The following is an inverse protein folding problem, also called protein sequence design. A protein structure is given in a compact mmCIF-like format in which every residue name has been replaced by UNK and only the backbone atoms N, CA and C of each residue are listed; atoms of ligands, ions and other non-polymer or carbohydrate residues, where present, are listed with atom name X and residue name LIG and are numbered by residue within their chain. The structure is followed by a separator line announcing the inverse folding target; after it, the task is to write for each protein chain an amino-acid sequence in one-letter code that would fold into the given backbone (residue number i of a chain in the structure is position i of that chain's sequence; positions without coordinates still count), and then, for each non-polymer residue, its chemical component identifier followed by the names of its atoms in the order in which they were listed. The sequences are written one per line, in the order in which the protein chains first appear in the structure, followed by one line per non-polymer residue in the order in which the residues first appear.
data_IF_759283484816
#
_entry.id   IF_759283484816
#
_cell.length_a   1.000
_cell.length_b   1.000
_cell.length_c   1.000
_cell.angle_alpha   90.00
_cell.angle_beta   90.00
_cell.angle_gamma   90.00
#
_symmetry.space_group_name_H-M   'P 1'
#
loop_
_entity.id
_entity.type
_entity.pdbx_description
1 polymer ?
#
# COMPACT_ATOMS: atom_id res chain seq x y z
N UNK A 1 25.30 36.15 61.86
CA UNK A 1 24.40 36.40 60.46
C UNK A 1 24.00 34.45 60.38
N UNK A 2 23.24 34.58 60.39
CA UNK A 2 22.39 32.85 60.23
C UNK A 2 21.85 33.06 58.15
N UNK A 3 22.49 31.65 57.91
CA UNK A 3 21.94 31.30 56.63
C UNK A 3 20.66 30.72 56.54
N UNK A 4 19.69 31.42 56.07
CA UNK A 4 18.51 30.27 55.77
C UNK A 4 18.03 30.02 54.19
N UNK A 5 18.67 28.75 54.08
CA UNK A 5 18.18 28.22 52.61
C UNK A 5 16.67 27.89 52.45
N UNK A 6 15.67 28.68 51.68
CA UNK A 6 14.51 28.44 50.92
C UNK A 6 14.65 27.12 50.09
N UNK A 7 14.02 25.71 49.90
CA UNK A 7 14.12 24.76 49.15
C UNK A 7 13.51 24.97 48.25
N UNK A 8 13.62 25.23 47.20
CA UNK A 8 12.99 24.98 45.83
C UNK A 8 12.45 23.57 46.09
N UNK A 9 10.88 23.22 46.09
CA UNK A 9 10.47 21.94 45.71
C UNK A 9 9.91 21.92 43.86
N UNK A 10 11.06 21.81 43.20
CA UNK A 10 10.35 20.77 42.03
C UNK A 10 9.84 20.08 41.86
N UNK A 11 8.79 19.92 41.50
CA UNK A 11 7.56 18.99 41.09
C UNK A 11 8.19 17.94 40.29
N UNK A 12 9.00 17.16 40.35
CA UNK A 12 9.93 15.42 39.70
C UNK A 12 8.54 14.96 39.19
N UNK A 13 7.55 15.18 38.04
CA UNK A 13 6.87 14.32 37.85
C UNK A 13 6.67 14.83 36.59
N UNK A 14 7.04 15.23 35.57
CA UNK A 14 7.09 15.52 33.82
C UNK A 14 7.60 14.44 33.40
N UNK A 15 9.34 13.56 33.50
CA UNK A 15 9.81 13.07 32.57
C UNK A 15 9.22 11.53 31.95
N UNK A 16 7.54 11.09 32.25
CA UNK A 16 7.58 9.75 32.47
C UNK A 16 7.01 9.74 31.24
N UNK A 17 5.80 10.46 30.86
CA UNK A 17 5.23 10.89 29.54
C UNK A 17 5.81 10.88 27.97
N UNK A 18 7.46 11.63 28.53
CA UNK A 18 7.82 11.47 27.42
C UNK A 18 8.61 10.29 26.43
N UNK A 19 8.94 9.31 27.40
CA UNK A 19 9.48 7.93 26.91
C UNK A 19 8.61 6.78 26.55
N UNK A 20 7.14 6.85 26.20
CA UNK A 20 6.03 6.12 26.03
C UNK A 20 5.63 6.25 24.78
N UNK A 21 6.23 7.16 24.03
CA UNK A 21 6.02 7.89 22.34
C UNK A 21 6.93 7.19 21.48
N UNK A 22 8.01 6.20 21.59
CA UNK A 22 9.06 6.10 20.53
C UNK A 22 9.25 4.29 20.05
N UNK A 23 8.21 4.21 20.50
CA UNK A 23 8.12 2.12 19.99
C UNK A 23 6.80 2.45 18.98
N UNK A 24 6.50 2.83 18.18
CA UNK A 24 5.97 2.68 16.76
C UNK A 24 6.98 2.75 15.67
N UNK A 25 8.08 1.82 15.54
CA UNK A 25 8.62 1.41 14.67
C UNK A 25 7.94 -0.16 13.62
N UNK A 26 6.82 1.13 12.89
CA UNK A 26 6.27 0.45 11.62
C UNK A 26 7.49 -0.53 11.22
N UNK A 27 7.71 -2.17 11.01
CA UNK A 27 8.86 -2.56 10.50
C UNK A 27 8.81 -2.97 9.46
N UNK A 28 9.56 -1.98 8.02
CA UNK A 28 9.86 -2.41 7.02
C UNK A 28 10.63 -2.73 6.83
N UNK A 29 10.57 -4.11 6.47
CA UNK A 29 11.61 -5.31 6.33
C UNK A 29 12.40 -4.91 5.05
N UNK A 30 13.49 -4.65 5.54
CA UNK A 30 14.13 -4.35 4.09
C UNK A 30 14.81 -5.95 3.30
N UNK A 31 15.51 -6.05 2.16
CA UNK A 31 15.86 -7.04 1.46
C UNK A 31 17.13 -7.18 2.72
N UNK A 32 18.22 -6.55 3.25
CA UNK A 32 19.14 -6.84 4.26
C UNK A 32 18.85 -7.31 5.24
N UNK A 33 17.71 -6.95 5.99
CA UNK A 33 17.02 -7.27 7.15
C UNK A 33 16.70 -8.43 7.43
N UNK A 34 16.11 -9.49 5.66
CA UNK A 34 15.63 -10.64 5.27
C UNK A 34 17.00 -11.24 5.70
N UNK A 35 18.47 -10.80 4.61
CA UNK A 35 19.31 -11.76 4.72
C UNK A 35 20.45 -11.72 5.91
N UNK A 36 20.18 -10.64 6.72
CA UNK A 36 20.87 -10.49 8.22
C UNK A 36 19.97 -12.16 8.76
N UNK A 37 18.73 -12.20 8.91
CA UNK A 37 17.73 -12.97 9.75
C UNK A 37 18.37 -14.66 8.91
N UNK A 38 18.19 -14.67 7.61
CA UNK A 38 18.77 -15.90 6.81
C UNK A 38 19.62 -16.15 6.18
N UNK A 39 21.00 -15.81 6.71
CA UNK A 39 22.18 -15.56 6.12
C UNK A 39 22.24 -17.27 5.45
N UNK A 40 22.11 -17.98 5.73
CA UNK A 40 22.33 -19.91 5.62
C UNK A 40 21.47 -19.77 3.95
N UNK A 41 20.27 -18.88 4.18
CA UNK A 41 19.79 -18.66 2.76
C UNK A 41 20.85 -18.22 1.55
N UNK A 42 20.66 -16.93 2.13
CA UNK A 42 21.85 -16.19 1.18
C UNK A 42 23.25 -16.72 0.77
N UNK A 43 23.85 -17.31 1.81
CA UNK A 43 25.41 -18.15 1.56
C UNK A 43 25.41 -19.23 0.81
N UNK A 44 24.38 -20.00 0.50
CA UNK A 44 24.40 -20.88 -0.47
C UNK A 44 23.49 -20.40 -1.85
N UNK A 45 23.69 -19.30 -2.44
CA UNK A 45 23.29 -18.48 -3.04
C UNK A 45 24.66 -18.56 -4.12
N UNK A 46 24.76 -18.80 -5.42
CA UNK A 46 25.84 -18.46 -6.40
C UNK A 46 26.33 -17.09 -5.80
N UNK A 47 27.64 -16.37 -6.48
CA UNK A 47 28.11 -15.09 -5.85
C UNK A 47 26.98 -13.98 -7.55
N UNK A 48 26.13 -14.56 -7.98
CA UNK A 48 25.79 -13.55 -8.84
C UNK A 48 24.13 -13.63 -8.81
N UNK A 49 24.17 -14.77 -8.10
CA UNK A 49 22.92 -14.42 -7.58
C UNK A 49 22.75 -14.08 -6.06
N UNK A 50 23.72 -13.68 -5.45
CA UNK A 50 23.88 -13.30 -4.04
C UNK A 50 23.75 -11.24 -4.77
N UNK A 51 24.57 -11.48 -5.74
CA UNK A 51 24.76 -9.63 -6.22
C UNK A 51 23.38 -9.38 -6.43
N UNK A 52 22.54 -9.77 -6.79
CA UNK A 52 21.49 -9.77 -7.53
C UNK A 52 20.43 -9.79 -6.15
N UNK A 53 20.20 -10.25 -5.19
CA UNK A 53 19.56 -10.46 -4.46
C UNK A 53 19.85 -9.62 -3.47
N UNK A 54 20.82 -9.07 -2.90
CA UNK A 54 21.39 -7.91 -2.10
C UNK A 54 21.37 -6.45 -2.79
N UNK A 55 20.16 -6.26 -3.62
CA UNK A 55 19.64 -5.25 -4.94
C UNK A 55 18.27 -5.62 -4.93
N UNK A 56 18.13 -6.51 -4.06
CA UNK A 56 16.61 -6.46 -4.05
C UNK A 56 15.88 -7.12 -5.90
N UNK A 57 17.24 -7.46 -6.61
CA UNK A 57 16.86 -8.06 -8.24
C UNK A 57 16.77 -9.54 -8.00
N UNK A 58 15.79 -10.10 -9.05
CA UNK A 58 15.42 -11.36 -9.40
C UNK A 58 16.46 -12.06 -10.84
N UNK A 59 16.44 -13.29 -11.31
CA UNK A 59 16.94 -13.32 -12.31
C UNK A 59 16.47 -15.00 -13.09
N UNK A 60 15.96 -15.19 -13.94
CA UNK A 60 15.05 -16.33 -14.45
C UNK A 60 16.27 -17.64 -13.58
N UNK A 61 15.60 -18.83 -13.52
CA UNK A 61 16.08 -20.06 -12.42
C UNK A 61 16.70 -19.64 -11.22
N UNK A 62 16.42 -18.63 -10.92
CA UNK A 62 16.72 -18.51 -8.90
C UNK A 62 15.51 -19.44 -8.55
N UNK A 63 15.92 -19.82 -7.36
CA UNK A 63 15.07 -20.30 -6.30
C UNK A 63 14.32 -19.47 -5.97
N UNK A 64 12.90 -20.06 -5.35
CA UNK A 64 12.13 -19.48 -4.78
C UNK A 64 12.36 -19.08 -3.02
N UNK A 65 13.43 -19.37 -2.92
CA UNK A 65 13.75 -19.04 -1.63
C UNK A 65 14.73 -17.80 -1.85
N UNK A 66 15.75 -17.79 -2.78
CA UNK A 66 16.45 -16.58 -3.80
C UNK A 66 15.45 -15.44 -3.69
N UNK A 67 14.35 -15.69 -4.33
CA UNK A 67 13.34 -14.63 -4.50
C UNK A 67 12.36 -14.35 -3.42
N UNK A 68 12.10 -15.01 -2.71
CA UNK A 68 11.98 -14.65 -0.93
C UNK A 68 12.99 -13.75 -0.27
N UNK A 69 13.82 -14.08 -0.49
CA UNK A 69 15.54 -13.28 -0.10
C UNK A 69 15.22 -11.33 -0.41
N UNK A 70 15.14 -11.45 -1.37
CA UNK A 70 14.94 -9.93 -2.33
C UNK A 70 13.45 -9.24 -2.53
N UNK A 71 12.62 -9.87 -2.45
CA UNK A 71 11.32 -9.43 -2.00
C UNK A 71 10.47 -9.86 -1.14
N UNK A 72 10.40 -10.55 -0.41
CA UNK A 72 9.96 -11.02 0.96
C UNK A 72 8.82 -11.92 0.33
N UNK A 73 7.73 -12.07 1.56
CA UNK A 73 6.52 -12.54 1.22
C UNK A 73 5.45 -12.22 0.08
N UNK A 74 4.76 -13.02 -0.75
CA UNK A 74 3.83 -12.30 -1.66
C UNK A 74 3.08 -12.24 -0.66
N UNK A 75 2.17 -11.10 -0.94
CA UNK A 75 0.24 -11.31 -0.72
C UNK A 75 -0.89 -12.17 -1.31
N UNK A 76 -0.47 -12.76 -2.67
CA UNK A 76 -1.13 -13.53 -2.67
C UNK A 76 -0.35 -14.58 -3.98
N UNK A 77 -0.83 -15.67 -3.63
CA UNK A 77 -0.19 -16.91 -4.57
C UNK A 77 -1.55 -17.16 -5.54
N UNK A 78 -0.68 -18.09 -6.33
CA UNK A 78 -1.70 -19.04 -7.34
C UNK A 78 -1.10 -20.38 -7.82
N UNK A 79 -1.56 -20.96 -7.43
CA UNK A 79 -1.07 -22.54 -7.89
C UNK A 79 -2.20 -22.90 -9.71
N UNK A 80 -1.58 -23.46 -10.28
CA UNK A 80 -2.09 -23.63 -11.74
C UNK A 80 -1.09 -24.43 -12.41
N UNK A 81 -1.34 -24.74 -13.48
CA UNK A 81 -0.39 -25.66 -14.39
C UNK A 81 -1.02 -24.93 -15.90
N UNK A 82 0.93 -24.91 -15.98
CA UNK A 82 1.30 -24.41 -17.85
C UNK A 82 1.99 -24.64 -18.34
N UNK A 83 1.30 -25.19 -19.61
CA UNK A 83 1.80 -26.11 -20.90
C UNK A 83 1.86 -27.46 -19.55
N UNK A 84 1.41 -27.94 -19.29
CA UNK A 84 1.37 -29.22 -18.60
C UNK A 84 2.41 -29.40 -17.20
N UNK A 85 2.87 -28.57 -17.08
CA UNK A 85 3.46 -28.49 -15.84
C UNK A 85 3.03 -27.87 -14.30
N UNK A 86 2.94 -28.21 -13.59
CA UNK A 86 2.58 -27.26 -12.30
C UNK A 86 3.23 -26.59 -11.86
N UNK A 87 2.18 -25.13 -11.69
CA UNK A 87 2.95 -23.75 -11.47
C UNK A 87 2.67 -22.86 -10.05
N UNK A 88 3.74 -22.28 -9.24
CA UNK A 88 3.14 -21.50 -8.28
C UNK A 88 3.34 -20.10 -8.74
N UNK A 89 2.30 -19.01 -8.97
CA UNK A 89 2.73 -17.52 -9.37
C UNK A 89 2.54 -16.63 -7.71
N UNK A 90 3.52 -16.04 -7.52
CA UNK A 90 3.72 -15.18 -6.51
C UNK A 90 3.29 -13.94 -6.76
N UNK A 91 2.30 -13.28 -6.41
CA UNK A 91 1.63 -12.09 -6.82
C UNK A 91 2.03 -10.88 -5.47
N UNK A 92 2.66 -9.88 -5.98
CA UNK A 92 2.53 -8.58 -4.81
C UNK A 92 1.68 -7.59 -5.37
N UNK A 93 0.99 -6.84 -4.35
CA UNK A 93 0.46 -6.28 -4.68
C UNK A 93 0.64 -4.57 -4.45
N UNK A 94 0.24 -3.64 -4.73
CA UNK A 94 -0.10 -2.26 -4.58
C UNK A 94 -1.11 -1.67 -4.30
N UNK A 95 -1.50 -1.04 -3.74
CA UNK A 95 -2.74 0.06 -3.73
C UNK A 95 -2.82 1.23 -4.45
N UNK A 96 -3.76 1.20 -5.30
CA UNK A 96 -3.68 2.28 -6.45
C UNK A 96 -5.52 3.32 -6.39
N UNK A 97 -5.78 4.53 -6.56
CA UNK A 97 -6.30 5.09 -6.51
C UNK A 97 -7.23 4.68 -8.00
N UNK A 98 -8.83 3.83 -7.50
CA UNK A 98 -8.92 3.55 -8.67
C UNK A 98 -9.40 4.80 -9.80
N UNK A 99 -8.92 4.28 -10.58
CA UNK A 99 -9.30 5.85 -12.38
C UNK A 99 -10.83 5.81 -11.96
N UNK A 100 -11.24 6.79 -11.28
CA UNK A 100 -12.92 7.20 -11.37
C UNK A 100 -13.18 7.62 -12.66
N UNK A 101 -13.99 6.98 -13.85
CA UNK A 101 -14.50 7.59 -14.59
C UNK A 101 -15.48 9.23 -14.39
N UNK A 102 -14.44 10.19 -14.48
CA UNK A 102 -14.23 11.85 -14.06
C UNK A 102 -14.42 12.07 -15.19
N UNK A 103 -15.15 11.41 -16.82
CA UNK A 103 -15.60 12.06 -17.99
C UNK A 103 -16.87 11.00 -18.56
N UNK A 104 -17.73 11.47 -17.12
CA UNK A 104 -19.46 11.41 -17.71
C UNK A 104 -19.40 12.79 -17.85
N UNK A 105 -20.68 13.25 -18.48
CA UNK A 105 -21.05 14.49 -18.95
C UNK A 105 -21.60 15.42 -17.88
N UNK A 106 -20.98 15.33 -16.75
CA UNK A 106 -21.20 16.25 -15.48
C UNK A 106 -20.43 16.51 -14.85
N UNK A 107 -18.45 16.34 -15.14
CA UNK A 107 -17.95 17.05 -15.00
C UNK A 107 -17.91 18.84 -14.31
N UNK A 108 -17.07 18.91 -13.82
CA UNK A 108 -17.53 20.95 -13.56
C UNK A 108 -17.22 21.63 -14.70
N UNK A 109 -16.26 20.96 -16.06
CA UNK A 109 -16.09 21.14 -17.13
C UNK A 109 -16.65 20.91 -17.77
N UNK A 110 -17.21 19.63 -17.94
CA UNK A 110 -18.26 18.89 -19.37
C UNK A 110 -19.19 19.97 -20.09
N UNK A 111 -18.88 20.22 -20.77
CA UNK A 111 -20.31 20.47 -22.09
C UNK A 111 -21.07 19.44 -22.34
N UNK A 112 -21.61 19.41 -21.51
CA UNK A 112 -22.99 18.33 -21.63
C UNK A 112 -24.13 18.45 -21.41
N UNK A 113 -24.82 18.77 -22.61
CA UNK A 113 -26.36 18.97 -22.65
C UNK A 113 -27.17 19.25 -21.39
N UNK A 114 -27.61 20.50 -20.94
CA UNK A 114 -29.35 20.66 -19.88
C UNK A 114 -28.55 20.84 -18.35
N UNK A 115 -29.41 22.20 -18.63
CA UNK A 115 -29.29 23.37 -17.24
C UNK A 115 -28.32 24.60 -17.08
N UNK A 116 -29.29 25.17 -17.14
CA UNK A 116 -28.84 26.46 -17.25
C UNK A 116 -28.39 26.70 -15.76
N UNK A 117 -27.77 28.25 -15.20
CA UNK A 117 -27.64 28.50 -13.94
C UNK A 117 -28.50 28.66 -13.03
N UNK A 118 -29.86 27.62 -12.68
CA UNK A 118 -30.73 27.51 -11.77
C UNK A 118 -30.33 27.08 -10.58
N UNK A 119 -29.84 27.79 -9.74
CA UNK A 119 -29.65 27.09 -7.96
C UNK A 119 -31.75 26.42 -7.38
N UNK A 120 -31.04 24.96 -7.69
CA UNK A 120 -32.74 24.59 -7.24
C UNK A 120 -32.52 23.91 -5.40
N UNK A 121 -33.67 24.20 -4.92
CA UNK A 121 -33.77 24.11 -3.73
C UNK A 121 -34.38 22.32 -3.69
N UNK A 122 -33.25 21.19 -3.42
CA UNK A 122 -33.53 19.47 -4.00
C UNK A 122 -33.36 19.05 -2.22
N UNK A 123 -34.91 19.15 -2.01
CA UNK A 123 -34.70 17.63 -0.80
C UNK A 123 -34.65 16.48 -0.91
N UNK A 124 -32.96 15.60 -0.59
CA UNK A 124 -33.08 14.64 -0.74
C UNK A 124 -32.90 13.49 0.51
N UNK A 125 -32.98 12.27 0.75
CA UNK A 125 -33.11 11.45 1.66
C UNK A 125 -32.12 10.68 1.78
N UNK A 126 -31.16 10.52 2.99
CA UNK A 126 -30.10 9.64 3.05
C UNK A 126 -29.96 8.72 3.92
N UNK A 127 -30.29 7.85 4.82
CA UNK A 127 -30.36 7.24 5.81
C UNK A 127 -31.66 7.18 6.90
N UNK A 128 -32.22 7.97 6.35
CA UNK A 128 -33.95 8.56 7.09
C UNK A 128 -33.37 9.90 7.11
N UNK A 129 -32.10 10.76 7.04
CA UNK A 129 -32.24 12.20 7.49
C UNK A 129 -32.51 13.02 5.77
N UNK A 130 -33.28 14.09 5.84
CA UNK A 130 -33.57 14.62 4.73
C UNK A 130 -32.21 15.90 4.96
N UNK A 131 -31.83 16.45 3.68
CA UNK A 131 -30.99 16.99 3.99
C UNK A 131 -31.08 18.28 2.44
N UNK A 132 -31.02 19.42 2.36
CA UNK A 132 -31.33 20.64 1.54
C UNK A 132 -29.66 20.55 1.14
N UNK A 133 -29.64 20.82 -0.20
CA UNK A 133 -28.53 21.14 -0.48
C UNK A 133 -28.45 22.71 -1.94
N UNK A 134 -27.77 23.47 -2.56
CA UNK A 134 -28.18 23.96 -3.74
C UNK A 134 -27.14 23.45 -4.48
N UNK A 135 -27.91 23.07 -5.46
CA UNK A 135 -27.23 22.40 -6.47
C UNK A 135 -28.04 21.84 -7.76
N UNK A 136 -27.42 20.75 -8.58
CA UNK A 136 -28.17 19.75 -9.61
C UNK A 136 -29.37 18.84 -8.79
N UNK A 137 -30.20 18.76 -9.15
CA UNK A 137 -31.00 17.66 -8.64
C UNK A 137 -30.51 16.05 -8.46
N UNK A 138 -29.34 15.85 -9.80
CA UNK A 138 -29.11 14.67 -9.88
C UNK A 138 -27.38 14.26 -9.61
N UNK A 139 -27.29 15.44 -8.45
CA UNK A 139 -26.12 15.54 -7.39
C UNK A 139 -26.34 14.72 -6.32
N UNK A 140 -26.06 13.91 -5.73
CA UNK A 140 -26.10 13.31 -4.27
C UNK A 140 -24.82 13.24 -3.63
N UNK A 141 -24.10 14.94 -2.31
CA UNK A 141 -23.19 14.80 -1.94
C UNK A 141 -22.65 13.42 -1.29
N UNK A 142 -23.72 12.53 -1.07
CA UNK A 142 -23.48 11.52 0.37
C UNK A 142 -23.34 10.51 -0.72
N UNK A 143 -23.69 10.11 -2.47
CA UNK A 143 -23.21 9.00 -3.01
C UNK A 143 -22.13 8.77 -3.93
N UNK A 144 -21.16 9.99 -3.56
CA UNK A 144 -19.86 9.49 -3.95
C UNK A 144 -19.27 9.76 -2.81
N UNK A 145 -18.32 8.72 -2.47
CA UNK A 145 -17.05 9.19 -1.64
C UNK A 145 -16.44 10.13 -2.64
N UNK A 146 -16.08 11.08 -1.38
CA UNK A 146 -15.13 12.01 -2.39
C UNK A 146 -13.61 11.47 -1.48
N UNK A 147 -13.59 10.45 -1.11
CA UNK A 147 -12.38 9.65 -1.20
C UNK A 147 -12.46 8.92 -1.89
N UNK A 148 -11.08 8.61 -3.09
CA UNK A 148 -11.41 7.54 -4.20
C UNK A 148 -11.22 6.18 -3.80
N UNK A 149 -12.70 5.28 -4.14
CA UNK A 149 -11.73 3.84 -3.61
C UNK A 149 -10.32 3.59 -4.06
N UNK A 150 -9.82 2.95 -3.14
CA UNK A 150 -8.45 2.23 -3.25
C UNK A 150 -8.51 0.89 -3.88
N UNK A 151 -7.83 0.52 -4.93
CA UNK A 151 -8.06 -1.02 -5.99
C UNK A 151 -6.70 -1.36 -5.46
N UNK A 152 -6.71 -2.76 -4.97
CA UNK A 152 -5.21 -3.72 -5.11
C UNK A 152 -4.84 -4.04 -6.55
N UNK A 153 -4.21 -3.65 -7.07
CA UNK A 153 -3.65 -3.84 -8.47
C UNK A 153 -1.36 -4.78 -8.01
N UNK A 154 -2.05 -5.61 -9.30
CA UNK A 154 -0.47 -6.63 -8.92
C UNK A 154 0.23 -5.69 -9.36
N UNK A 155 1.67 -5.17 -9.04
CA UNK A 155 2.81 -4.45 -9.26
C UNK A 155 3.91 -5.21 -9.73
N UNK A 156 4.12 -6.49 -8.97
CA UNK A 156 4.78 -7.39 -9.63
C UNK A 156 4.62 -9.00 -9.52
N UNK A 157 5.15 -9.58 -10.34
CA UNK A 157 4.85 -10.88 -10.25
C UNK A 157 5.71 -12.14 -10.40
N UNK A 158 5.96 -12.70 -9.75
CA UNK A 158 7.21 -14.23 -10.27
C UNK A 158 6.28 -15.82 -10.68
N UNK A 159 6.52 -16.58 -11.50
CA UNK A 159 6.03 -17.89 -11.94
C UNK A 159 7.30 -18.46 -11.96
N UNK A 160 6.99 -19.81 -10.46
CA UNK A 160 7.74 -20.46 -10.62
C UNK A 160 7.27 -22.25 -11.42
N UNK A 161 8.15 -22.69 -11.81
CA UNK A 161 8.29 -24.33 -11.87
C UNK A 161 9.28 -24.86 -11.60
N UNK A 162 9.17 -26.17 -10.90
CA UNK A 162 10.25 -27.03 -10.53
C UNK A 162 11.09 -26.52 -9.37
N UNK A 163 10.22 -25.29 -8.86
CA UNK A 163 11.14 -24.16 -7.58
C UNK A 163 11.72 -23.48 -8.61
N UNK A 164 11.84 -22.79 -9.71
CA UNK A 164 12.62 -22.35 -10.36
C UNK A 164 12.03 -21.11 -10.71
N UNK A 165 12.68 -19.90 -11.03
CA UNK A 165 11.85 -18.80 -11.76
C UNK A 165 11.66 -19.35 -13.49
N UNK A 166 10.52 -19.19 -13.88
CA UNK A 166 10.31 -19.36 -15.14
C UNK A 166 9.85 -18.08 -16.13
N UNK A 167 9.64 -17.17 -15.16
CA UNK A 167 8.75 -16.15 -15.40
C UNK A 167 8.90 -15.38 -14.59
N UNK A 168 8.62 -13.67 -14.91
CA UNK A 168 8.56 -12.92 -13.99
C UNK A 168 8.36 -11.38 -14.42
N UNK A 169 7.43 -10.64 -13.77
CA UNK A 169 6.62 -9.38 -14.66
C UNK A 169 7.02 -8.35 -13.32
N UNK A 170 7.31 -6.70 -13.95
CA UNK A 170 7.25 -5.80 -12.77
C UNK A 170 6.03 -4.57 -14.36
N UNK A 171 5.58 -3.99 -13.40
CA UNK A 171 4.01 -3.08 -13.60
C UNK A 171 5.16 -1.67 -14.05
N UNK A 172 5.05 -1.53 -15.01
CA UNK A 172 5.78 0.09 -15.38
C UNK A 172 4.56 0.67 -15.13
N UNK A 173 5.18 2.03 -14.16
CA UNK A 173 4.40 3.31 -13.95
C UNK A 173 3.99 3.98 -14.89
N UNK A 174 2.82 4.29 -15.11
CA UNK A 174 2.69 5.16 -16.23
C UNK A 174 2.99 6.55 -16.46
#
# INVERSE_FOLDING_TARGET
MIVRMKGRILPRTVPLCLAASALILTSCETTQDRISKHPEIYQRLSASDQALVGQGQIRAGMSQNAVWLAWGGPQRKIIGNMRGQPTETWIYITYETAPYPYGGPYGPWGWGYGFGPGAAFVRTRHHGHSFVFFGSPFYDPFYYAYIPPSIPVPYKTVTFANGRIVSFQYMERP
#
